data_IF_248821064224
#
_entry.id   IF_248821064224
#
_cell.length_a   1.000
_cell.length_b   1.000
_cell.length_c   1.000
_cell.angle_alpha   90.00
_cell.angle_beta   90.00
_cell.angle_gamma   90.00
#
_symmetry.space_group_name_H-M   'P 1'
#
loop_
_entity.id
_entity.type
_entity.pdbx_description
1 polymer ?
#
# COMPACT_ATOMS: atom_id res chain seq x y z
N UNK A 1 23.89 1.44 -8.42
CA UNK A 1 23.94 1.71 -6.83
C UNK A 1 22.89 1.42 -6.42
N UNK A 2 22.13 0.19 -5.07
CA UNK A 2 20.52 0.04 -4.83
C UNK A 2 20.60 1.53 -3.91
N UNK A 3 19.43 1.99 -3.61
CA UNK A 3 19.41 3.07 -2.92
C UNK A 3 20.37 4.34 -3.01
N UNK A 4 21.04 4.36 -4.10
CA UNK A 4 22.54 5.49 -4.18
C UNK A 4 23.32 4.93 -2.77
N UNK A 5 23.72 4.24 -2.29
CA UNK A 5 24.21 3.60 -0.89
C UNK A 5 25.62 2.85 -1.90
N UNK A 6 26.90 2.50 -1.22
CA UNK A 6 27.77 1.66 -1.79
C UNK A 6 27.96 0.78 -0.72
N UNK A 7 27.64 -0.64 -0.90
CA UNK A 7 27.67 -1.80 -0.32
C UNK A 7 29.23 -2.47 -0.96
N UNK A 8 28.97 -3.43 -0.03
CA UNK A 8 30.59 -4.36 -0.33
C UNK A 8 30.16 -5.99 -0.70
N UNK A 9 30.76 -6.30 -1.69
CA UNK A 9 30.23 -7.67 -2.72
C UNK A 9 30.11 -8.23 -1.80
N UNK A 10 29.33 -9.39 -1.00
CA UNK A 10 29.09 -10.35 0.04
C UNK A 10 28.85 -9.92 1.22
N UNK A 11 28.69 -8.32 1.47
CA UNK A 11 28.28 -7.88 2.47
C UNK A 11 26.54 -8.20 2.60
N UNK A 12 26.07 -7.76 3.39
CA UNK A 12 24.90 -7.57 3.71
C UNK A 12 24.90 -6.35 4.42
N UNK A 13 25.92 -5.31 4.28
CA UNK A 13 26.08 -3.80 4.52
C UNK A 13 25.86 -3.09 3.50
N UNK A 14 25.01 -1.90 3.60
CA UNK A 14 25.17 -0.78 2.68
C UNK A 14 24.98 0.55 3.42
N UNK A 15 26.09 1.41 3.04
CA UNK A 15 25.84 2.42 3.67
C UNK A 15 25.56 3.72 2.33
N UNK A 16 24.36 4.46 3.04
CA UNK A 16 23.76 5.21 2.26
C UNK A 16 24.25 6.49 2.14
N UNK A 17 24.43 7.78 1.13
CA UNK A 17 24.81 8.90 0.74
C UNK A 17 25.47 9.71 2.39
N UNK A 18 24.03 9.40 2.61
CA UNK A 18 24.37 10.22 4.05
C UNK A 18 25.43 9.41 5.22
N UNK A 19 26.17 8.12 5.23
CA UNK A 19 26.74 8.05 5.75
C UNK A 19 26.73 6.98 7.19
N UNK A 20 24.87 7.03 7.12
CA UNK A 20 24.42 5.73 7.93
C UNK A 20 24.09 4.63 7.33
N UNK A 21 24.27 3.45 8.12
CA UNK A 21 23.72 2.29 7.35
C UNK A 21 22.22 2.10 7.35
N UNK A 22 22.25 1.16 6.05
CA UNK A 22 20.82 1.21 5.40
C UNK A 22 19.83 -0.02 6.53
N UNK A 23 18.84 0.50 7.51
CA UNK A 23 18.44 -0.15 8.41
C UNK A 23 17.06 -1.12 7.77
N UNK A 24 17.29 -2.23 7.94
CA UNK A 24 15.74 -3.15 7.90
C UNK A 24 14.42 -2.48 7.69
N UNK A 25 13.91 -2.46 7.04
CA UNK A 25 12.64 -1.51 6.64
C UNK A 25 11.43 -2.21 8.17
N UNK A 26 10.67 -1.06 8.29
CA UNK A 26 9.63 -1.61 9.52
C UNK A 26 8.37 -1.28 9.17
N UNK A 27 7.24 -2.12 8.65
CA UNK A 27 6.22 -1.41 8.54
C UNK A 27 5.00 -1.74 9.57
N UNK A 28 4.79 0.05 10.09
CA UNK A 28 3.56 -0.06 10.76
C UNK A 28 2.45 0.17 10.14
N UNK A 29 1.57 -0.09 11.33
CA UNK A 29 -0.11 0.31 11.14
C UNK A 29 0.02 1.52 10.83
N UNK A 30 -0.68 2.08 10.09
CA UNK A 30 -0.70 3.46 9.14
C UNK A 30 -1.43 3.88 10.01
N UNK A 31 -2.12 4.14 11.38
CA UNK A 31 -2.21 5.63 12.32
C UNK A 31 -1.57 5.55 13.23
N UNK A 32 -0.69 3.87 13.44
CA UNK A 32 0.48 4.22 14.35
C UNK A 32 2.17 5.12 14.00
N UNK A 33 1.78 5.60 13.04
CA UNK A 33 3.10 6.23 12.44
C UNK A 33 2.73 7.85 13.00
N UNK A 34 4.31 8.17 13.59
CA UNK A 34 3.96 9.75 13.56
C UNK A 34 3.16 10.62 12.65
N UNK A 35 3.22 11.96 13.48
CA UNK A 35 2.86 13.12 11.80
C UNK A 35 4.10 12.95 10.73
N UNK A 36 4.79 13.34 11.50
CA UNK A 36 6.37 13.46 10.62
C UNK A 36 6.75 12.77 9.68
N UNK A 37 6.52 11.29 10.69
CA UNK A 37 6.02 9.70 9.53
C UNK A 37 5.43 9.87 8.42
N UNK A 38 4.33 10.34 8.82
CA UNK A 38 2.86 10.28 7.85
C UNK A 38 3.48 11.24 6.73
N UNK A 39 3.50 11.96 7.07
CA UNK A 39 3.86 13.32 5.86
C UNK A 39 4.95 13.36 5.05
N UNK A 40 5.99 12.62 5.56
CA UNK A 40 7.20 12.54 4.48
C UNK A 40 6.92 11.10 3.32
N UNK A 41 5.85 9.92 4.22
CA UNK A 41 5.59 9.22 3.18
C UNK A 41 4.47 9.56 2.26
N UNK A 42 3.29 10.57 2.48
CA UNK A 42 2.32 11.09 1.82
C UNK A 42 3.29 12.00 0.50
N UNK A 43 4.17 12.56 1.40
CA UNK A 43 5.36 13.69 0.22
C UNK A 43 6.20 12.87 -0.83
N UNK A 44 6.59 11.60 -0.13
CA UNK A 44 7.08 10.40 -1.17
C UNK A 44 6.45 10.06 -2.38
N UNK A 45 5.01 9.34 -1.56
CA UNK A 45 3.83 8.99 -2.78
C UNK A 45 3.76 10.29 -3.79
N UNK A 46 3.23 11.59 -3.25
CA UNK A 46 3.40 12.31 -4.30
C UNK A 46 4.02 12.41 -5.51
N UNK A 47 5.75 12.76 -5.20
CA UNK A 47 6.75 12.26 -5.75
C UNK A 47 7.08 11.27 -6.82
N UNK A 48 6.06 10.15 -6.07
CA UNK A 48 6.61 8.65 -7.17
C UNK A 48 5.33 9.09 -8.23
N UNK A 49 3.98 9.78 -8.06
CA UNK A 49 3.27 10.15 -8.79
C UNK A 49 3.80 10.68 -9.69
N UNK A 50 4.09 11.94 -9.70
CA UNK A 50 4.86 13.00 -10.26
C UNK A 50 6.20 12.66 -11.02
N UNK A 51 6.75 11.49 -10.60
CA UNK A 51 7.73 11.15 -12.07
C UNK A 51 7.08 9.84 -12.25
N UNK A 52 6.02 9.41 -12.35
CA UNK A 52 5.27 8.54 -13.14
C UNK A 52 5.81 7.22 -12.94
N UNK A 53 6.65 6.37 -11.87
CA UNK A 53 6.87 5.26 -11.40
C UNK A 53 5.48 4.78 -10.44
N UNK A 54 5.01 5.60 -9.48
CA UNK A 54 3.79 5.24 -9.44
C UNK A 54 2.90 4.50 -10.22
N UNK A 55 2.56 4.97 -11.63
CA UNK A 55 1.68 4.62 -12.29
C UNK A 55 2.29 3.41 -13.27
N UNK A 56 3.94 3.67 -13.09
CA UNK A 56 4.36 2.58 -14.12
C UNK A 56 4.15 1.15 -13.21
N UNK A 57 4.46 1.01 -11.38
CA UNK A 57 3.92 -0.04 -10.80
C UNK A 57 2.29 -0.32 -11.20
N UNK A 58 1.70 0.47 -11.12
CA UNK A 58 -0.09 0.37 -11.16
C UNK A 58 -0.22 -0.07 -12.59
N UNK A 59 0.59 0.27 -13.53
CA UNK A 59 0.41 -0.21 -15.12
C UNK A 59 0.87 -1.85 -14.80
N UNK A 60 1.78 -2.09 -14.04
CA UNK A 60 2.06 -3.34 -13.84
C UNK A 60 1.33 -4.80 -13.06
N UNK A 61 0.28 -4.28 -12.48
CA UNK A 61 -1.12 -4.81 -11.71
C UNK A 61 -1.79 -5.36 -13.01
N UNK A 62 -2.42 -3.94 -13.29
CA UNK A 62 -3.28 -3.71 -14.54
C UNK A 62 -3.45 -4.33 -15.71
N UNK A 63 -2.51 -4.98 -16.05
CA UNK A 63 -1.96 -6.06 -17.44
C UNK A 63 -2.07 -7.25 -17.27
N UNK A 64 -3.28 -7.66 -16.94
CA UNK A 64 -3.66 -8.97 -16.31
C UNK A 64 -3.09 -9.84 -17.40
N UNK A 65 -2.92 -10.08 -18.71
CA UNK A 65 -2.43 -10.61 -19.30
C UNK A 65 -0.76 -10.98 -19.19
N UNK A 66 -0.24 -10.06 -18.69
CA UNK A 66 1.20 -10.31 -17.76
C UNK A 66 1.31 -10.58 -16.77
N UNK A 67 0.45 -10.43 -15.88
CA UNK A 67 0.15 -10.69 -14.60
C UNK A 67 -0.52 -11.60 -14.40
N UNK A 68 -1.19 -12.69 -14.61
CA UNK A 68 -1.72 -13.50 -14.43
C UNK A 68 -1.65 -14.05 -13.04
N UNK A 69 -0.84 -14.14 -12.25
CA UNK A 69 -0.38 -14.87 -11.09
C UNK A 69 -1.02 -13.76 -10.16
N UNK A 70 -1.45 -12.58 -10.11
CA UNK A 70 -1.78 -11.87 -9.40
C UNK A 70 -3.42 -11.78 -8.62
N UNK A 71 -4.13 -12.35 -9.66
CA UNK A 71 -5.54 -13.01 -8.72
C UNK A 71 -5.79 -14.36 -9.07
N UNK A 72 -7.17 -14.87 -8.19
CA UNK A 72 -7.43 -16.23 -8.34
C UNK A 72 -6.40 -17.20 -8.72
N UNK A 73 -5.44 -17.53 -8.00
CA UNK A 73 -4.56 -18.59 -8.21
C UNK A 73 -3.25 -18.91 -7.04
N UNK A 74 -2.67 -20.00 -6.78
CA UNK A 74 -1.70 -20.11 -5.76
C UNK A 74 -0.36 -19.31 -5.75
N UNK A 75 -0.15 -18.30 -7.13
CA UNK A 75 0.56 -17.34 -7.00
C UNK A 75 -0.16 -16.25 -6.68
N UNK A 76 -0.91 -15.92 -5.80
CA UNK A 76 -1.74 -14.43 -5.35
C UNK A 76 -1.02 -13.85 -4.38
N UNK A 77 -0.50 -14.42 -3.23
CA UNK A 77 0.54 -14.47 -2.43
C UNK A 77 2.00 -13.74 -2.88
N UNK A 78 2.39 -14.83 -2.87
CA UNK A 78 4.00 -14.29 -3.37
C UNK A 78 4.46 -13.60 -4.67
N UNK A 79 3.43 -13.01 -5.82
CA UNK A 79 3.50 -12.17 -6.65
C UNK A 79 3.34 -10.85 -5.70
N UNK A 80 1.71 -10.57 -4.76
CA UNK A 80 1.34 -9.30 -4.51
C UNK A 80 2.67 -9.02 -3.33
N UNK A 81 3.29 -10.13 -2.54
CA UNK A 81 4.40 -9.92 -1.99
C UNK A 81 5.65 -9.10 -2.36
N UNK A 82 5.96 -9.61 -3.40
CA UNK A 82 6.98 -9.09 -4.19
C UNK A 82 6.84 -7.77 -5.01
N UNK A 83 5.19 -7.46 -5.19
CA UNK A 83 4.77 -6.28 -5.60
C UNK A 83 5.16 -5.48 -4.99
N UNK A 84 4.43 -5.35 -3.54
CA UNK A 84 4.82 -4.59 -2.56
C UNK A 84 5.64 -4.53 -2.51
N UNK A 85 7.10 -5.52 -2.45
CA UNK A 85 8.39 -4.77 -2.46
C UNK A 85 9.05 -4.28 -3.09
N UNK A 86 8.78 -3.87 -4.52
CA UNK A 86 9.12 -3.12 -5.74
C UNK A 86 8.47 -1.74 -5.08
N UNK A 87 6.97 -1.34 -4.57
CA UNK A 87 7.13 -0.28 -3.96
C UNK A 87 7.55 0.39 -3.06
N UNK A 88 7.74 -0.62 -1.95
CA UNK A 88 8.85 -0.23 -0.73
C UNK A 88 10.20 0.05 -1.43
N UNK A 89 10.77 -0.52 -2.30
CA UNK A 89 11.90 0.04 -2.42
C UNK A 89 11.68 1.37 -3.23
N UNK A 90 10.86 1.84 -3.93
CA UNK A 90 10.64 2.89 -4.73
C UNK A 90 10.46 3.77 -4.37
N UNK A 91 9.96 3.63 -2.83
CA UNK A 91 9.49 4.52 -1.38
C UNK A 91 10.72 4.96 -1.31
N UNK A 92 11.67 3.87 -0.62
CA UNK A 92 13.60 4.07 0.16
C UNK A 92 14.15 4.41 -0.90
N UNK A 93 14.42 5.01 -2.24
CA UNK A 93 15.02 5.13 -2.79
C UNK A 93 15.07 7.60 -3.03
N UNK A 94 13.83 7.22 -2.42
CA UNK A 94 13.39 8.50 -2.30
C UNK A 94 13.53 9.10 -0.45
N UNK A 95 13.06 8.27 0.48
CA UNK A 95 13.14 8.32 1.73
C UNK A 95 13.87 7.15 2.22
N UNK A 96 15.00 6.40 2.63
CA UNK A 96 15.47 5.45 2.78
C UNK A 96 15.11 5.12 4.42
N UNK A 97 14.22 6.00 5.38
CA UNK A 97 14.00 5.79 6.88
C UNK A 97 12.75 5.65 6.65
N UNK A 98 11.91 5.33 5.75
CA UNK A 98 10.41 5.04 5.53
C UNK A 98 10.15 3.35 5.11
N UNK A 99 9.01 2.84 5.22
CA UNK A 99 8.54 1.58 5.05
C UNK A 99 7.26 1.78 4.83
N UNK A 100 6.86 1.02 3.69
CA UNK A 100 5.47 0.95 3.14
C UNK A 100 4.90 0.79 4.67
N UNK A 101 3.19 1.36 5.05
CA UNK A 101 2.83 1.06 6.02
C UNK A 101 1.81 -0.46 5.58
N UNK A 102 0.99 -0.47 6.65
CA UNK A 102 -0.09 -1.86 6.31
C UNK A 102 -1.55 -0.72 7.26
N UNK A 103 -2.91 -1.49 6.26
CA UNK A 103 -3.95 -0.88 6.87
C UNK A 103 -4.64 -2.33 7.98
N UNK A 104 -4.65 -2.36 9.06
CA UNK A 104 -5.24 -3.16 9.15
C UNK A 104 -6.89 -3.15 9.42
N UNK A 105 -7.46 -3.91 8.99
CA UNK A 105 -8.99 -3.37 8.72
C UNK A 105 -10.05 -4.33 9.55
N UNK A 106 -9.56 -5.01 10.71
CA UNK A 106 -10.10 -5.40 11.85
C UNK A 106 -10.66 -4.88 12.50
N UNK A 107 -9.41 -3.09 13.01
CA UNK A 107 -9.96 -2.15 13.70
C UNK A 107 -11.02 -1.63 13.26
N UNK A 108 -11.62 -1.38 12.14
CA UNK A 108 -13.03 -0.54 11.66
C UNK A 108 -13.87 -1.38 11.20
N UNK A 109 -13.56 -2.50 11.35
CA UNK A 109 -15.29 -4.19 11.27
C UNK A 109 -15.60 -4.04 12.05
N UNK A 110 -15.21 -3.57 13.50
CA UNK A 110 -16.09 -3.13 14.79
C UNK A 110 -16.60 -1.64 15.13
N UNK A 111 -16.27 -0.69 13.55
CA UNK A 111 -17.18 0.35 13.99
C UNK A 111 -19.04 0.32 13.71
N UNK A 112 -19.50 0.82 14.44
CA UNK A 112 -21.00 0.89 13.64
C UNK A 112 -21.33 1.56 12.11
N UNK A 113 -20.63 2.24 11.77
CA UNK A 113 -20.42 2.36 10.31
C UNK A 113 -18.75 1.99 9.93
N UNK A 114 -18.17 1.26 9.06
CA UNK A 114 -16.90 1.03 8.98
C UNK A 114 -16.61 2.44 8.08
N UNK A 115 -17.42 3.09 7.58
CA UNK A 115 -17.20 4.20 6.61
C UNK A 115 -17.27 5.78 7.84
N UNK A 116 -16.93 5.75 8.73
CA UNK A 116 -16.74 6.41 10.02
C UNK A 116 -14.90 5.97 10.32
N UNK A 117 -14.58 5.67 10.04
CA UNK A 117 -13.04 5.25 10.15
C UNK A 117 -12.70 6.34 9.67
N UNK A 118 -11.24 6.92 10.82
CA UNK A 118 -10.23 8.03 10.96
C UNK A 118 -9.54 7.88 8.92
N UNK A 119 -9.27 6.35 8.76
CA UNK A 119 -8.86 6.34 7.23
C UNK A 119 -9.29 7.11 6.39
N UNK A 120 -10.23 7.42 6.34
CA UNK A 120 -10.97 7.98 4.88
C UNK A 120 -11.50 9.46 5.44
N UNK A 121 -10.24 10.40 6.79
CA UNK A 121 -10.50 11.89 6.92
C UNK A 121 -9.09 12.48 5.91
N UNK A 122 -9.45 13.89 6.20
CA UNK A 122 -8.60 14.65 5.79
C UNK A 122 -7.11 14.13 5.74
N UNK A 123 -6.94 13.86 6.91
CA UNK A 123 -5.28 13.51 7.38
C UNK A 123 -5.23 12.44 7.15
N UNK A 124 -5.81 11.88 6.83
CA UNK A 124 -5.43 10.10 5.77
C UNK A 124 -5.56 10.18 4.54
N UNK A 125 -6.56 9.40 3.93
CA UNK A 125 -6.70 8.52 3.10
C UNK A 125 -7.83 9.88 1.87
N UNK A 126 -8.05 10.75 2.70
CA UNK A 126 -9.07 11.80 2.43
C UNK A 126 -10.51 11.65 2.16
N UNK A 127 -11.13 12.82 2.54
CA UNK A 127 -13.09 12.71 2.16
C UNK A 127 -13.25 12.78 0.72
N UNK A 128 -14.34 12.05 0.88
CA UNK A 128 -15.08 12.44 -0.74
C UNK A 128 -16.52 13.83 -0.56
N UNK A 129 -16.52 14.23 -1.77
CA UNK A 129 -17.63 14.58 -2.25
C UNK A 129 -18.75 13.78 -2.12
N UNK A 130 -20.26 14.73 -2.30
CA UNK A 130 -21.26 14.04 -2.62
C UNK A 130 -21.39 13.03 -4.07
N UNK A 131 -20.34 13.19 -4.81
CA UNK A 131 -20.59 12.69 -6.24
C UNK A 131 -19.25 11.46 -5.89
N UNK A 132 -18.76 11.31 -5.19
CA UNK A 132 -17.75 9.89 -4.42
C UNK A 132 -16.07 10.55 -5.16
N UNK A 133 -15.91 11.84 -5.58
CA UNK A 133 -14.21 12.17 -5.69
C UNK A 133 -13.87 12.22 -4.35
N UNK A 134 -12.76 11.84 -4.14
CA UNK A 134 -11.98 12.03 -3.33
C UNK A 134 -10.90 13.60 -3.27
N UNK A 135 -11.65 14.65 -2.75
CA UNK A 135 -11.45 15.68 -2.76
C UNK A 135 -10.37 17.05 -1.72
N UNK A 136 -9.88 15.97 -0.51
CA UNK A 136 -9.47 16.66 0.33
C UNK A 136 -7.89 15.25 0.49
N UNK A 137 -6.85 15.95 1.75
CA UNK A 137 -5.89 14.60 2.20
C UNK A 137 -4.95 14.85 0.89
N UNK A 138 -3.86 14.03 0.98
CA UNK A 138 -2.57 14.18 0.22
C UNK A 138 -2.86 13.30 -1.09
N UNK A 139 -4.42 12.63 -1.18
CA UNK A 139 -4.53 12.17 -2.65
C UNK A 139 -5.33 12.94 -3.52
N UNK A 140 -5.86 14.22 -2.91
CA UNK A 140 -6.60 15.34 -3.24
C UNK A 140 -6.01 15.35 -4.66
N UNK A 141 -6.86 15.99 -6.07
CA UNK A 141 -6.13 15.97 -7.21
C UNK A 141 -5.58 15.09 -7.69
N UNK A 142 -5.71 13.75 -7.30
CA UNK A 142 -4.85 12.61 -8.29
C UNK A 142 -5.14 12.21 -9.45
N UNK A 143 -4.44 12.30 -10.29
CA UNK A 143 -5.51 11.99 -11.93
C UNK A 143 -5.18 11.10 -12.03
N UNK A 144 -6.01 9.71 -12.30
CA UNK A 144 -6.34 8.22 -12.29
C UNK A 144 -5.31 7.83 -13.63
N UNK A 145 -4.78 7.05 -13.73
CA UNK A 145 -4.20 6.20 -14.91
C UNK A 145 -5.14 6.08 -16.26
N UNK A 146 -6.63 5.55 -16.08
CA UNK A 146 -7.78 6.39 -16.54
C UNK A 146 -8.45 7.78 -17.37
N UNK A 147 -7.24 8.44 -16.73
CA UNK A 147 -7.48 10.02 -17.26
C UNK A 147 -8.55 10.62 -16.01
N UNK A 148 -9.18 10.02 -15.28
CA UNK A 148 -9.91 10.85 -14.38
C UNK A 148 -9.41 12.11 -13.75
N UNK A 149 -9.98 13.19 -13.19
CA UNK A 149 -9.03 14.07 -12.80
C UNK A 149 -9.24 14.20 -10.52
N UNK A 150 -9.59 13.17 -10.22
CA UNK A 150 -9.59 12.29 -9.13
C UNK A 150 -10.22 10.93 -9.12
N UNK A 151 -9.51 10.63 -8.07
CA UNK A 151 -9.87 8.92 -7.12
C UNK A 151 -11.31 8.86 -6.93
N UNK A 152 -11.75 7.89 -7.31
CA UNK A 152 -13.12 7.84 -6.75
C UNK A 152 -13.23 6.63 -5.73
N UNK A 153 -14.01 6.52 -4.22
CA UNK A 153 -14.73 5.97 -3.37
C UNK A 153 -15.93 6.16 -3.31
N UNK A 154 -16.70 4.95 -3.18
CA UNK A 154 -17.81 4.83 -2.25
C UNK A 154 -17.84 4.17 -1.18
N UNK A 155 -17.35 4.40 0.00
CA UNK A 155 -16.51 3.77 1.41
C UNK A 155 -18.32 3.21 1.89
N UNK A 156 -17.80 1.92 2.07
CA UNK A 156 -18.74 1.55 2.68
C UNK A 156 -20.27 0.81 1.79
N UNK A 157 -20.72 1.15 0.66
CA UNK A 157 -21.71 0.82 0.15
C UNK A 157 -21.48 -0.56 -0.64
N UNK A 158 -20.41 -1.49 -0.31
CA UNK A 158 -20.74 -2.54 -0.67
C UNK A 158 -19.53 -3.66 0.15
N UNK A 159 -19.81 -4.99 0.55
CA UNK A 159 -18.72 -5.73 0.95
C UNK A 159 -18.48 -5.32 2.81
N UNK A 160 -17.61 -5.74 3.39
CA UNK A 160 -17.54 -5.98 4.52
C UNK A 160 -15.93 -5.67 4.61
N UNK A 161 -15.18 -5.19 5.74
CA UNK A 161 -13.86 -5.44 6.05
C UNK A 161 -13.95 -6.93 6.89
N UNK A 162 -12.77 -7.23 6.53
CA UNK A 162 -12.13 -8.40 7.54
C UNK A 162 -12.71 -8.37 8.63
N UNK A 163 -13.34 -9.66 9.83
CA UNK A 163 -13.21 -9.58 11.16
C UNK A 163 -11.85 -10.61 11.73
N UNK A 164 -11.89 -10.19 12.87
CA UNK A 164 -11.16 -10.93 13.27
C UNK A 164 -11.43 -12.80 13.37
N UNK A 165 -12.51 -13.21 13.20
CA UNK A 165 -13.18 -14.66 13.66
C UNK A 165 -12.84 -14.96 11.39
N UNK A 166 -13.06 -14.26 10.58
CA UNK A 166 -12.82 -14.30 8.91
C UNK A 166 -10.75 -14.57 9.34
N UNK A 167 -9.97 -14.05 9.57
CA UNK A 167 -8.67 -13.89 9.68
C UNK A 167 -8.07 -15.23 10.74
N UNK A 168 -8.88 -16.02 11.30
CA UNK A 168 -8.93 -16.76 12.40
C UNK A 168 -9.71 -17.97 11.40
N UNK A 169 -10.60 -17.96 11.09
CA UNK A 169 -10.64 -19.03 10.01
C UNK A 169 -9.41 -19.56 9.21
N UNK A 170 -9.35 -18.21 8.24
CA UNK A 170 -8.70 -18.49 6.73
C UNK A 170 -7.42 -18.79 7.59
N UNK A 171 -6.63 -18.95 8.49
CA UNK A 171 -5.41 -18.96 9.03
C UNK A 171 -5.01 -20.43 9.80
N UNK A 172 -6.47 -21.31 9.97
CA UNK A 172 -6.64 -22.65 10.07
C UNK A 172 -6.85 -23.56 9.21
N UNK A 173 -6.90 -23.04 8.13
CA UNK A 173 -7.03 -23.83 6.69
C UNK A 173 -5.90 -24.33 6.45
N UNK A 174 -5.48 -25.75 6.57
CA UNK A 174 -4.14 -26.37 5.84
C UNK A 174 -4.46 -27.14 4.31
N UNK A 175 -5.35 -26.86 3.68
CA UNK A 175 -6.14 -27.22 2.47
C UNK A 175 -5.72 -26.23 1.50
N UNK A 176 -5.13 -26.04 0.53
CA UNK A 176 -4.82 -25.11 -0.35
C UNK A 176 -6.18 -24.18 -0.66
N UNK A 177 -7.42 -25.17 -1.41
CA UNK A 177 -8.94 -24.86 -1.87
C UNK A 177 -9.39 -23.82 -1.07
N UNK A 178 -9.27 -24.02 0.36
CA UNK A 178 -9.40 -23.36 1.30
C UNK A 178 -8.63 -22.18 1.44
N UNK A 179 -7.56 -21.81 1.41
CA UNK A 179 -7.11 -20.29 0.92
C UNK A 179 -7.44 -19.78 -0.25
N UNK A 180 -7.13 -20.23 -1.34
CA UNK A 180 -7.62 -19.79 -2.78
C UNK A 180 -8.60 -19.14 -3.04
N UNK A 181 -9.96 -20.31 -1.97
CA UNK A 181 -11.51 -19.85 -2.69
C UNK A 181 -11.51 -18.18 -2.33
N UNK A 182 -10.75 -17.39 -1.46
CA UNK A 182 -10.33 -16.27 -1.07
C UNK A 182 -9.42 -15.64 -1.80
N UNK A 183 -9.11 -15.47 -3.30
CA UNK A 183 -8.09 -15.31 -3.55
C UNK A 183 -8.62 -14.58 -5.27
N UNK A 184 -9.71 -15.21 -5.22
CA UNK A 184 -10.38 -14.60 -6.73
C UNK A 184 -10.94 -13.27 -6.62
#
# INVERSE_FOLDING_TARGET
QYMGGNGQQGSNACTLSNGQPLQKALRKEYRMMTDAERDRFHAVIRQLKNNGEYDRLATVHSQFAASGGAHSGPAFLPWHREFIKRMEISIRQLDPTLALPYWDSTLDSVLARPSDSILFSDELMGRTDASGNVVTGFLANWRTMSGNPSIRRNTGAQGSLFTEAEIAFVMRQTAIENVLAFTA
#
